data_IF_880227191718
#
_entry.id   IF_880227191718
#
_cell.length_a   1.000
_cell.length_b   1.000
_cell.length_c   1.000
_cell.angle_alpha   90.00
_cell.angle_beta   90.00
_cell.angle_gamma   90.00
#
_symmetry.space_group_name_H-M   'P 1'
#
loop_
_entity.id
_entity.type
_entity.pdbx_description
1 polymer ?
#
# COMPACT_ATOMS: atom_id res chain seq x y z
N UNK A 1 5.49 18.91 -18.79
CA UNK A 1 4.72 19.40 -17.56
C UNK A 1 5.31 18.16 -16.70
N UNK A 2 5.83 18.31 -15.58
CA UNK A 2 6.01 17.18 -14.55
C UNK A 2 4.55 17.06 -14.16
N UNK A 3 4.16 15.82 -14.58
CA UNK A 3 2.81 15.57 -14.07
C UNK A 3 3.02 14.90 -12.44
N UNK A 4 2.13 15.81 -11.59
CA UNK A 4 1.90 15.51 -9.71
C UNK A 4 1.46 14.73 -10.10
N UNK A 5 2.06 13.53 -9.46
CA UNK A 5 1.40 12.31 -9.59
C UNK A 5 0.20 12.02 -8.44
N UNK A 6 -1.27 11.81 -8.70
CA UNK A 6 -2.29 12.50 -7.48
C UNK A 6 -2.26 10.79 -7.17
N UNK A 7 -3.10 10.42 -6.10
CA UNK A 7 -3.81 9.18 -5.17
C UNK A 7 -4.89 9.53 -4.60
N UNK A 8 -5.36 8.16 -4.75
CA UNK A 8 -6.77 7.75 -4.34
C UNK A 8 -6.24 7.07 -2.90
N UNK A 9 -7.07 7.30 -1.88
CA UNK A 9 -6.64 6.56 -0.71
C UNK A 9 -8.13 6.20 -0.40
N UNK A 10 -8.08 4.25 -0.24
CA UNK A 10 -9.20 3.96 0.35
C UNK A 10 -8.79 3.33 1.44
N UNK A 11 -10.02 3.43 2.72
CA UNK A 11 -9.85 2.35 4.02
C UNK A 11 -11.17 2.58 4.29
N UNK A 12 -11.57 0.85 4.73
CA UNK A 12 -12.96 0.36 5.10
C UNK A 12 -14.23 1.17 4.21
N UNK A 13 -14.08 1.18 2.93
CA UNK A 13 -14.97 1.66 2.28
C UNK A 13 -15.02 3.18 1.88
N UNK A 14 -14.26 3.64 2.84
CA UNK A 14 -14.41 5.24 2.53
C UNK A 14 -13.09 5.80 1.50
N UNK A 15 -13.32 6.90 0.66
CA UNK A 15 -12.52 7.09 -0.30
C UNK A 15 -11.69 8.51 -0.23
N UNK A 16 -11.00 8.94 0.03
CA UNK A 16 -10.03 10.12 0.29
C UNK A 16 -9.89 10.49 -1.39
N UNK A 17 -9.45 11.45 -1.82
CA UNK A 17 -9.04 11.87 -2.78
C UNK A 17 -8.03 12.94 -2.55
N UNK A 18 -6.86 12.38 -3.16
CA UNK A 18 -5.56 13.66 -3.35
C UNK A 18 -5.66 14.89 -2.44
N UNK A 19 -5.90 15.94 -2.59
CA UNK A 19 -5.86 17.12 -1.83
C UNK A 19 -6.87 17.01 -0.49
N UNK A 20 -7.30 15.84 -0.03
CA UNK A 20 -7.55 15.55 0.75
C UNK A 20 -6.74 15.22 1.93
N UNK A 21 -5.83 14.33 1.35
CA UNK A 21 -4.43 13.47 1.87
C UNK A 21 -3.01 14.23 2.23
N UNK A 22 -2.97 13.66 3.55
CA UNK A 22 -1.67 14.59 3.86
C UNK A 22 -0.67 13.22 5.33
N UNK A 23 0.08 13.29 5.54
CA UNK A 23 1.13 12.72 6.41
C UNK A 23 0.41 12.25 7.63
N UNK A 24 -0.37 13.00 8.49
CA UNK A 24 -1.05 12.59 9.41
C UNK A 24 -2.61 11.48 8.84
N UNK A 25 -3.31 11.94 8.52
CA UNK A 25 -4.32 10.70 7.54
C UNK A 25 -3.87 9.24 7.53
N UNK A 26 -2.92 9.64 6.31
CA UNK A 26 -2.05 8.02 6.42
C UNK A 26 -1.65 7.10 7.92
N UNK A 27 -0.70 7.99 9.07
CA UNK A 27 -0.58 7.66 9.93
C UNK A 27 -1.55 7.31 10.86
N UNK A 28 -2.62 7.93 10.80
CA UNK A 28 -4.11 7.87 11.77
C UNK A 28 -4.54 6.65 11.29
N UNK A 29 -4.60 6.04 10.14
CA UNK A 29 -5.71 4.85 9.35
C UNK A 29 -5.12 3.90 9.60
N UNK A 30 -3.49 4.16 9.24
CA UNK A 30 -2.16 2.86 9.37
C UNK A 30 -2.44 2.06 11.41
N UNK A 31 -2.26 3.10 12.08
CA UNK A 31 -2.21 3.26 13.36
C UNK A 31 -3.72 2.31 14.32
N UNK A 32 -4.62 2.99 13.63
CA UNK A 32 -6.20 2.02 13.86
C UNK A 32 -6.63 1.34 13.14
N UNK A 33 -5.60 1.19 12.20
CA UNK A 33 -6.42 -0.59 11.88
C UNK A 33 -6.63 -1.73 12.91
N UNK A 34 -7.92 -1.93 13.26
CA UNK A 34 -8.78 -3.44 13.50
C UNK A 34 -8.75 -4.05 12.55
N UNK A 35 -9.45 -5.42 13.12
CA UNK A 35 -9.50 -6.54 12.45
C UNK A 35 -10.50 -6.49 11.19
N UNK A 36 -10.26 -7.37 10.02
CA UNK A 36 -10.41 -6.95 8.94
C UNK A 36 -10.56 -5.80 8.08
N UNK A 37 -10.07 -4.62 8.65
CA UNK A 37 -9.98 -3.24 8.34
C UNK A 37 -8.52 -3.21 6.72
N UNK A 38 -8.46 -2.60 6.64
CA UNK A 38 -7.82 -2.51 5.21
C UNK A 38 -7.19 -0.65 4.70
N UNK A 39 -6.52 -0.46 4.16
CA UNK A 39 -5.76 1.05 3.65
C UNK A 39 -5.04 0.23 2.24
N UNK A 40 -5.54 1.33 1.16
CA UNK A 40 -5.21 0.80 0.23
C UNK A 40 -5.06 2.17 -1.08
N UNK A 41 -3.76 2.55 -1.05
CA UNK A 41 -3.06 3.66 -1.52
C UNK A 41 -2.65 3.68 -2.96
N UNK A 42 -3.39 3.97 -4.22
CA UNK A 42 -3.33 4.13 -5.64
C UNK A 42 -3.29 5.06 -6.20
N UNK A 43 -2.02 5.05 -7.04
CA UNK A 43 -1.69 5.96 -7.13
C UNK A 43 -2.00 6.43 -9.48
N UNK A 44 -2.23 7.64 -9.55
CA UNK A 44 -2.75 7.91 -11.03
C UNK A 44 -2.09 7.51 -12.20
N UNK A 45 -0.95 6.83 -11.69
CA UNK A 45 -0.19 6.11 -12.87
C UNK A 45 0.75 5.70 -11.98
N UNK A 46 1.35 4.61 -12.47
CA UNK A 46 2.53 3.41 -11.66
C UNK A 46 3.54 4.01 -11.65
N UNK A 47 4.09 3.85 -9.63
CA UNK A 47 4.94 4.13 -9.29
C UNK A 47 5.90 3.21 -9.65
N UNK A 48 6.93 3.26 -9.90
CA UNK A 48 8.16 2.37 -10.17
C UNK A 48 7.66 0.66 -10.25
N UNK A 49 6.26 1.04 -11.46
CA UNK A 49 5.66 -0.59 -12.38
C UNK A 49 4.65 -1.05 -11.05
N UNK A 50 4.62 -0.56 -9.64
CA UNK A 50 3.48 -0.28 -8.79
C UNK A 50 2.20 0.23 -9.37
N UNK A 51 0.83 -0.69 -8.71
CA UNK A 51 -0.23 -0.73 -9.03
C UNK A 51 -1.27 -0.37 -7.93
N UNK A 52 -0.73 -0.36 -6.86
CA UNK A 52 -1.12 0.15 -5.25
C UNK A 52 -0.46 -0.58 -3.74
N UNK A 53 -0.25 0.28 -2.83
CA UNK A 53 0.45 -0.43 -2.14
C UNK A 53 -0.99 -0.62 -0.83
N UNK A 54 -0.79 -1.81 -0.45
CA UNK A 54 -2.14 -2.00 0.94
C UNK A 54 -1.65 -2.63 2.55
N UNK A 55 -2.28 -1.80 3.20
CA UNK A 55 -1.84 -2.87 4.65
C UNK A 55 -3.37 -3.47 5.33
N UNK A 56 -3.00 -4.46 5.58
CA UNK A 56 -4.95 -4.90 6.24
C UNK A 56 -3.91 -5.54 7.63
N UNK A 57 -4.71 -5.93 8.73
CA UNK A 57 -4.52 -6.58 9.92
C UNK A 57 -5.42 -7.58 9.77
N UNK A 58 -4.08 -8.46 10.59
CA UNK A 58 -4.55 -10.48 10.18
C UNK A 58 -4.97 -10.17 11.24
N UNK A 59 -5.87 -11.48 11.20
CA UNK A 59 -6.54 -12.23 12.94
C UNK A 59 -5.34 -12.35 13.76
N UNK A 60 -4.44 -12.59 13.54
CA UNK A 60 -3.51 -13.04 15.16
C UNK A 60 -2.44 -11.19 15.31
N UNK A 61 -3.72 -10.84 16.63
CA UNK A 61 -3.31 -9.35 17.62
C UNK A 61 -1.63 -9.02 17.30
N UNK A 62 -1.74 -7.85 16.86
CA UNK A 62 -0.35 -6.94 16.34
C UNK A 62 -0.14 -7.22 15.23
N UNK A 63 -0.53 -8.24 14.34
CA UNK A 63 0.04 -8.54 13.25
C UNK A 63 -0.85 -7.85 12.13
N UNK A 64 -0.25 -7.53 10.94
CA UNK A 64 -0.11 -6.36 10.08
C UNK A 64 0.00 -7.51 8.70
N UNK A 65 -0.45 -7.75 7.59
CA UNK A 65 0.22 -7.31 6.33
C UNK A 65 0.71 -6.27 5.53
N UNK A 66 1.77 -6.02 4.94
CA UNK A 66 1.55 -4.95 3.61
C UNK A 66 1.03 -6.10 2.29
N UNK A 67 0.91 -5.38 1.26
CA UNK A 67 0.98 -5.83 0.17
C UNK A 67 0.99 -5.10 -1.14
N UNK A 68 1.91 -5.51 -2.39
CA UNK A 68 2.02 -4.93 -3.31
C UNK A 68 1.61 -5.35 -4.17
N UNK A 69 1.31 -4.63 -5.80
CA UNK A 69 1.21 -5.05 -6.85
C UNK A 69 1.87 -4.58 -7.56
N UNK A 70 2.31 -4.99 -8.39
CA UNK A 70 3.28 -4.66 -9.80
C UNK A 70 3.16 -5.35 -10.88
N UNK A 71 3.20 -4.11 -11.97
CA UNK A 71 2.52 -4.42 -13.54
C UNK A 71 3.63 -5.35 -14.21
N UNK A 72 3.49 -6.49 -14.95
CA UNK A 72 4.41 -6.83 -15.36
C UNK A 72 3.46 -7.28 -16.76
N UNK A 73 3.72 -6.73 -18.39
CA UNK A 73 3.43 -6.91 -19.35
C UNK A 73 1.75 -5.85 -19.25
N UNK A 74 1.40 -6.13 -20.25
CA UNK A 74 -0.08 -5.62 -20.87
C UNK A 74 -1.38 -6.32 -20.04
N UNK A 75 -0.92 -7.59 -19.81
CA UNK A 75 -2.43 -8.16 -18.56
C UNK A 75 -1.89 -8.97 -17.84
N UNK A 76 -0.72 -9.10 -17.62
CA UNK A 76 0.15 -9.54 -16.26
C UNK A 76 0.25 -8.47 -14.89
N UNK A 77 0.76 -9.43 -13.95
CA UNK A 77 1.51 -9.17 -12.71
C UNK A 77 1.91 -9.70 -11.70
N UNK A 78 2.82 -9.20 -10.88
CA UNK A 78 3.16 -10.37 -9.61
C UNK A 78 2.51 -8.91 -8.60
N UNK A 79 2.37 -10.02 -7.16
CA UNK A 79 1.85 -9.97 -6.02
C UNK A 79 2.40 -9.80 -5.09
N UNK A 80 3.40 -9.23 -4.04
CA UNK A 80 4.15 -9.46 -3.53
C UNK A 80 3.27 -9.01 -2.03
N UNK A 81 3.75 -9.78 -1.20
CA UNK A 81 2.78 -9.79 0.26
C UNK A 81 4.36 -10.02 1.84
N UNK A 82 3.91 -8.62 2.66
CA UNK A 82 4.85 -9.06 3.73
C UNK A 82 4.53 -8.80 4.98
N UNK A 83 4.72 -9.86 6.16
CA UNK A 83 3.91 -10.30 6.98
C UNK A 83 4.74 -9.68 8.00
N UNK A 84 3.85 -8.56 8.93
CA UNK A 84 5.09 -8.07 10.14
C UNK A 84 4.27 -7.85 11.35
N UNK A 85 4.99 -7.33 12.39
CA UNK A 85 4.16 -6.65 13.98
C UNK A 85 4.91 -5.49 13.96
N UNK A 86 5.75 -4.99 12.84
CA UNK A 86 6.67 -3.12 12.83
C UNK A 86 5.41 -3.05 11.78
N UNK A 87 4.57 -1.76 12.54
CA UNK A 87 3.37 -1.18 12.37
C UNK A 87 4.43 0.05 11.64
N UNK A 88 5.59 0.74 12.39
CA UNK A 88 6.33 1.91 12.01
C UNK A 88 6.71 1.26 10.37
N UNK A 89 7.18 -0.18 9.83
CA UNK A 89 8.10 0.04 8.81
C UNK A 89 6.79 0.38 7.82
N UNK A 90 5.44 -0.27 8.50
CA UNK A 90 3.96 0.08 7.24
C UNK A 90 4.20 1.02 6.78
N UNK A 91 3.64 1.97 8.08
CA UNK A 91 3.72 3.70 8.00
C UNK A 91 4.93 4.10 6.94
N UNK A 92 5.97 4.23 7.22
CA UNK A 92 7.19 4.76 6.31
C UNK A 92 7.22 3.98 4.99
N UNK A 93 6.23 2.90 4.12
CA UNK A 93 6.50 2.52 3.17
C UNK A 93 5.18 3.59 2.76
N UNK A 94 3.97 3.49 3.16
CA UNK A 94 2.86 4.47 3.22
C UNK A 94 3.64 5.41 2.77
N UNK A 95 4.44 6.84 4.02
CA UNK A 95 4.76 7.50 3.58
C UNK A 95 5.78 8.26 2.50
N UNK A 96 6.78 6.99 2.10
CA UNK A 96 7.61 7.23 1.20
C UNK A 96 6.98 6.70 0.18
N UNK A 97 6.19 5.91 -0.35
CA UNK A 97 5.04 5.59 -1.10
C UNK A 97 4.26 6.74 -2.32
N UNK A 98 4.28 7.74 -1.30
CA UNK A 98 2.98 8.83 -1.11
C UNK A 98 4.03 10.26 -1.34
N UNK A 99 5.10 10.33 -0.44
CA UNK A 99 5.71 11.36 -0.71
C UNK A 99 6.84 11.75 -1.36
N UNK A 100 7.48 10.29 -2.14
CA UNK A 100 8.70 10.32 -2.75
C UNK A 100 8.89 9.16 -4.17
N UNK A 101 7.48 8.65 -4.52
CA UNK A 101 7.16 7.67 -5.32
C UNK A 101 8.27 6.55 -5.29
N UNK A 102 8.52 5.99 -4.06
CA UNK A 102 9.33 5.16 -3.66
C UNK A 102 8.82 3.60 -3.01
N UNK A 103 9.68 2.74 -3.58
CA UNK A 103 8.83 1.21 -3.09
C UNK A 103 9.67 0.99 -2.01
N UNK A 104 8.91 0.12 -1.43
CA UNK A 104 9.59 -0.62 -0.19
C UNK A 104 10.45 -1.77 -1.37
N UNK A 105 11.60 -1.86 -0.09
CA UNK A 105 12.53 -3.34 -0.43
C UNK A 105 12.34 -4.55 -1.11
N UNK A 106 11.28 -4.82 -1.75
CA UNK A 106 11.13 -6.37 -1.99
C UNK A 106 11.59 -7.49 -2.10
N UNK A 107 12.81 -7.48 -1.44
CA UNK A 107 13.67 -9.02 -1.64
C UNK A 107 13.76 -9.93 -0.44
N UNK A 108 12.69 -9.13 0.65
CA UNK A 108 12.19 -10.05 1.55
C UNK A 108 10.66 -10.39 1.68
N UNK A 109 10.28 -9.64 0.97
CA UNK A 109 8.94 -10.08 0.55
C UNK A 109 8.35 -11.00 -0.35
N UNK A 110 7.30 -11.97 0.38
CA UNK A 110 6.82 -13.01 -0.62
C UNK A 110 6.18 -12.64 -1.36
N UNK A 111 5.84 -13.61 -2.27
CA UNK A 111 5.77 -13.31 -3.95
C UNK A 111 4.35 -14.52 -3.95
N UNK A 112 3.06 -13.73 -3.72
CA UNK A 112 2.06 -14.41 -3.57
C UNK A 112 1.00 -14.29 -4.57
N UNK A 113 1.54 -13.81 -5.67
CA UNK A 113 1.23 -13.76 -7.31
C UNK A 113 0.73 -15.16 -7.86
N UNK A 114 0.42 -16.31 -7.56
CA UNK A 114 -0.05 -17.67 -7.64
C UNK A 114 -1.28 -17.59 -6.82
N UNK A 115 -1.83 -16.64 -5.54
CA UNK A 115 -2.89 -16.72 -4.58
C UNK A 115 -3.81 -15.99 -5.53
N UNK A 116 -3.67 -15.16 -6.63
CA UNK A 116 -4.78 -14.49 -7.29
C UNK A 116 -4.79 -14.69 -9.23
N UNK A 117 -4.54 -15.76 -9.27
CA UNK A 117 -4.88 -16.42 -10.78
C UNK A 117 -5.83 -17.59 -10.82
#
# INVERSE_FOLDING_TARGET
MYSTLRYTLESNGTTYENDSMNASLLVDLITNLELQEYVVLVPSELVEGSMYLQAAALEEPGHMVAEIRLQEGEDGFRHYGYKTTDQTAIIQWFLDYWGKQQLPQLESWQDITHEFG
#
